data_IF_947211179040
#
_entry.id   IF_947211179040
#
_cell.length_a   1.000
_cell.length_b   1.000
_cell.length_c   1.000
_cell.angle_alpha   90.00
_cell.angle_beta   90.00
_cell.angle_gamma   90.00
#
_symmetry.space_group_name_H-M   'P 1'
#
loop_
_entity.id
_entity.type
_entity.pdbx_description
1 polymer ?
#
# COMPACT_ATOMS: atom_id res chain seq x y z
N UNK A 1 36.00 38.06 44.36
CA UNK A 1 36.08 38.93 42.85
C UNK A 1 36.30 37.58 41.99
N UNK A 2 35.15 37.25 41.24
CA UNK A 2 35.59 35.96 40.42
C UNK A 2 35.70 36.68 39.09
N UNK A 3 36.74 36.36 37.71
CA UNK A 3 36.97 36.98 36.90
C UNK A 3 35.60 36.62 35.74
N UNK A 4 35.54 37.66 34.88
CA UNK A 4 34.88 38.09 33.71
C UNK A 4 35.11 36.80 32.64
N UNK A 5 34.19 36.59 32.19
CA UNK A 5 34.23 35.67 30.90
C UNK A 5 33.87 36.70 29.85
N UNK A 6 34.92 37.07 28.58
CA UNK A 6 34.47 37.75 27.30
C UNK A 6 33.72 36.79 26.86
N UNK A 7 32.61 37.41 26.17
CA UNK A 7 31.65 36.90 24.71
C UNK A 7 32.05 37.22 23.18
N UNK A 8 32.20 36.46 22.82
CA UNK A 8 32.77 36.29 21.62
C UNK A 8 31.50 36.09 20.40
N UNK A 9 31.10 37.13 19.31
CA UNK A 9 30.12 37.35 18.31
C UNK A 9 30.76 36.81 17.46
N UNK A 10 29.59 35.68 16.53
CA UNK A 10 30.36 35.22 15.15
C UNK A 10 29.74 35.97 14.21
N UNK A 11 29.91 36.56 13.48
CA UNK A 11 29.29 36.88 12.04
C UNK A 11 28.94 35.93 11.43
N UNK A 12 27.51 35.93 10.92
CA UNK A 12 27.17 35.77 9.58
C UNK A 12 27.05 36.53 8.37
N UNK A 13 27.48 35.58 7.55
CA UNK A 13 27.88 35.66 5.82
C UNK A 13 26.63 35.16 5.30
N UNK A 14 26.47 36.34 4.33
CA UNK A 14 25.21 35.81 3.49
C UNK A 14 25.97 35.32 1.89
N UNK A 15 24.78 34.50 1.49
CA UNK A 15 25.53 34.09 0.67
C UNK A 15 24.39 34.48 -0.71
N UNK A 16 25.10 35.17 -1.77
CA UNK A 16 24.14 35.78 -2.90
C UNK A 16 24.07 34.57 -3.86
N UNK A 17 23.22 33.57 -3.99
CA UNK A 17 22.54 32.64 -5.73
C UNK A 17 21.98 33.83 -6.64
N UNK A 18 22.82 33.47 -7.58
CA UNK A 18 23.11 34.28 -9.14
C UNK A 18 22.23 33.04 -9.51
N UNK A 19 20.87 34.02 -10.26
CA UNK A 19 19.95 32.89 -11.07
C UNK A 19 20.47 33.39 -12.44
N UNK A 20 20.71 32.21 -13.25
CA UNK A 20 21.44 31.91 -14.69
C UNK A 20 19.85 31.80 -15.34
N UNK A 21 18.85 32.58 -16.10
CA UNK A 21 18.02 32.21 -16.89
C UNK A 21 18.86 31.54 -18.58
N UNK A 22 18.64 30.50 -18.90
CA UNK A 22 18.93 30.46 -20.64
C UNK A 22 17.21 30.02 -20.93
N UNK A 23 17.38 30.94 -21.78
CA UNK A 23 16.02 30.64 -23.46
C UNK A 23 16.54 29.07 -23.58
N UNK A 24 15.32 28.39 -23.88
CA UNK A 24 15.17 27.42 -24.76
C UNK A 24 14.60 27.99 -25.71
N UNK A 25 15.09 28.31 -27.29
CA UNK A 25 14.13 28.22 -28.29
C UNK A 25 13.28 27.41 -29.12
N UNK A 26 12.68 27.12 -29.22
CA UNK A 26 11.64 25.87 -29.87
C UNK A 26 11.52 26.18 -31.22
N UNK A 27 12.04 24.65 -31.54
CA UNK A 27 11.80 25.10 -33.65
C UNK A 27 11.03 24.29 -34.07
N UNK A 28 10.03 25.02 -34.36
CA UNK A 28 8.87 24.38 -35.34
C UNK A 28 9.61 23.61 -36.87
N UNK A 29 8.51 22.25 -36.56
CA UNK A 29 8.97 21.29 -37.55
C UNK A 29 7.25 21.32 -38.13
N UNK A 30 7.66 21.37 -39.79
CA UNK A 30 6.65 21.39 -40.54
C UNK A 30 6.43 19.81 -41.17
N UNK A 31 5.77 19.47 -40.80
CA UNK A 31 4.85 18.20 -41.14
C UNK A 31 3.65 18.31 -42.66
N UNK A 32 4.57 17.57 -43.55
CA UNK A 32 3.22 17.46 -44.59
C UNK A 32 3.83 16.12 -45.65
N UNK A 33 2.79 15.07 -45.91
CA UNK A 33 2.77 14.57 -46.98
C UNK A 33 2.32 13.39 -46.56
N UNK A 34 0.65 13.29 -47.14
CA UNK A 34 -0.33 12.47 -47.34
C UNK A 34 0.53 10.75 -47.32
N UNK A 35 0.00 9.38 -47.68
CA UNK A 35 0.09 8.50 -48.54
C UNK A 35 -1.51 7.77 -48.24
N UNK A 36 -2.29 7.64 -48.63
CA UNK A 36 -3.76 7.11 -48.93
C UNK A 36 -3.30 5.36 -49.44
N UNK A 37 -3.66 4.05 -48.57
CA UNK A 37 -3.87 3.06 -49.37
C UNK A 37 -4.87 1.96 -48.39
N UNK A 38 -5.90 1.62 -49.37
CA UNK A 38 -7.05 1.00 -49.12
C UNK A 38 -6.76 -0.53 -48.11
N UNK A 39 -7.82 -0.55 -48.23
CA UNK A 39 -8.49 -2.07 -47.46
C UNK A 39 -7.82 -3.44 -46.99
N UNK A 40 -8.05 -4.36 -46.66
CA UNK A 40 -8.73 -5.78 -46.68
C UNK A 40 -9.53 -5.96 -45.15
N UNK A 41 -10.83 -5.73 -45.31
CA UNK A 41 -12.08 -6.31 -44.58
C UNK A 41 -11.37 -8.16 -44.35
N UNK A 42 -10.94 -8.18 -43.16
CA UNK A 42 -11.18 -10.03 -42.54
C UNK A 42 -11.65 -10.04 -41.59
N UNK A 43 -13.53 -10.48 -41.67
CA UNK A 43 -14.21 -11.13 -40.88
C UNK A 43 -13.77 -12.54 -40.36
N UNK A 44 -13.04 -12.35 -38.90
CA UNK A 44 -13.09 -13.66 -37.97
C UNK A 44 -13.99 -13.66 -36.96
N UNK A 45 -15.11 -14.52 -36.97
CA UNK A 45 -16.09 -14.72 -36.02
C UNK A 45 -14.67 -16.01 -35.12
N UNK A 46 -15.02 -15.27 -33.90
CA UNK A 46 -14.92 -15.72 -32.75
C UNK A 46 -16.00 -16.31 -31.69
N UNK A 47 -16.01 -17.76 -31.38
CA UNK A 47 -17.00 -18.58 -30.57
C UNK A 47 -17.17 -18.34 -29.18
N UNK A 48 -18.32 -17.66 -29.02
CA UNK A 48 -18.96 -17.55 -27.48
C UNK A 48 -18.88 -18.45 -27.01
N UNK A 49 -17.92 -18.91 -26.31
CA UNK A 49 -17.76 -19.62 -25.00
C UNK A 49 -18.82 -19.02 -24.00
N UNK A 50 -20.27 -19.54 -23.28
CA UNK A 50 -20.87 -19.16 -22.86
C UNK A 50 -20.59 -20.49 -21.40
N UNK A 51 -19.57 -19.60 -20.99
CA UNK A 51 -19.28 -20.24 -19.62
C UNK A 51 -20.55 -20.32 -18.64
N UNK A 52 -20.96 -21.21 -18.13
CA UNK A 52 -21.55 -21.88 -17.19
C UNK A 52 -21.66 -20.95 -15.72
N UNK A 53 -22.50 -19.70 -15.51
CA UNK A 53 -22.06 -19.28 -14.20
C UNK A 53 -23.12 -19.88 -13.15
N UNK A 54 -22.24 -20.53 -12.37
CA UNK A 54 -22.86 -21.34 -11.48
C UNK A 54 -23.09 -20.23 -10.21
N UNK A 55 -24.43 -19.88 -10.62
CA UNK A 55 -24.92 -19.40 -9.43
C UNK A 55 -25.47 -20.09 -8.39
N UNK A 56 -24.61 -20.04 -7.39
CA UNK A 56 -24.86 -20.97 -6.30
C UNK A 56 -25.77 -19.98 -5.56
N UNK A 57 -26.91 -20.86 -5.32
CA UNK A 57 -27.86 -20.02 -4.77
C UNK A 57 -27.73 -19.43 -3.16
N UNK A 58 -27.25 -18.49 -2.50
CA UNK A 58 -27.30 -18.22 -1.00
C UNK A 58 -27.91 -18.69 -0.60
N UNK A 59 -28.09 -19.61 0.64
CA UNK A 59 -29.21 -19.79 1.38
C UNK A 59 -29.27 -18.94 2.12
N UNK A 60 -30.71 -18.01 2.53
CA UNK A 60 -31.13 -17.39 3.50
C UNK A 60 -31.16 -18.19 5.09
N UNK A 61 -29.41 -18.43 5.72
CA UNK A 61 -29.58 -18.98 6.73
C UNK A 61 -29.22 -17.41 7.69
N UNK A 62 -29.75 -16.63 8.26
CA UNK A 62 -28.90 -15.43 8.85
C UNK A 62 -28.66 -15.79 9.98
N UNK A 63 -27.82 -16.55 10.67
CA UNK A 63 -26.92 -15.79 11.25
C UNK A 63 -25.33 -16.56 10.28
N UNK A 64 -25.30 -15.06 9.57
CA UNK A 64 -24.25 -15.15 9.00
C UNK A 64 -23.06 -14.84 9.71
N UNK A 65 -21.92 -15.74 10.13
CA UNK A 65 -20.66 -15.91 10.80
C UNK A 65 -20.25 -14.21 10.48
N UNK A 66 -19.69 -13.67 11.49
CA UNK A 66 -19.49 -12.22 10.62
C UNK A 66 -18.20 -11.93 11.33
N UNK A 67 -16.95 -11.16 10.36
CA UNK A 67 -15.74 -10.92 11.70
C UNK A 67 -16.02 -10.27 12.91
N UNK A 68 -15.26 -10.13 13.55
CA UNK A 68 -14.93 -9.65 14.87
C UNK A 68 -14.09 -8.95 14.95
N UNK A 69 -14.00 -6.93 15.51
CA UNK A 69 -12.92 -6.34 15.31
C UNK A 69 -12.62 -6.81 16.64
N UNK A 70 -11.25 -7.31 16.75
CA UNK A 70 -10.28 -6.76 18.27
C UNK A 70 -9.31 -6.22 18.29
N UNK A 71 -9.04 -4.91 18.64
CA UNK A 71 -8.01 -4.31 18.95
C UNK A 71 -6.63 -4.64 19.46
N UNK A 72 -5.61 -4.40 18.96
CA UNK A 72 -4.53 -5.14 19.14
C UNK A 72 -3.70 -3.89 20.07
N UNK A 73 -3.21 -4.42 21.29
CA UNK A 73 -2.88 -3.84 22.44
C UNK A 73 -1.48 -3.64 22.26
N UNK A 74 -1.01 -4.64 21.82
CA UNK A 74 0.36 -4.49 21.51
C UNK A 74 0.93 -5.45 20.05
N UNK A 75 2.48 -5.64 20.01
CA UNK A 75 3.46 -6.46 18.70
C UNK A 75 4.01 -7.22 19.28
N UNK A 76 4.39 -8.38 18.18
CA UNK A 76 3.32 -8.69 16.89
C UNK A 76 2.36 -9.11 16.94
N UNK A 77 1.38 -8.93 15.97
CA UNK A 77 -0.10 -9.34 15.57
C UNK A 77 0.19 -10.53 14.44
N UNK A 78 -0.86 -11.33 14.51
CA UNK A 78 -0.80 -12.65 13.50
C UNK A 78 -1.99 -12.90 13.18
N UNK A 79 -1.98 -12.98 11.74
CA UNK A 79 -2.97 -13.53 11.12
C UNK A 79 -2.92 -14.97 10.18
N UNK A 80 -3.81 -15.42 9.46
CA UNK A 80 -3.30 -16.30 8.45
C UNK A 80 -4.23 -15.88 6.89
N UNK A 81 -2.62 -16.45 6.01
CA UNK A 81 -3.30 -16.37 4.64
C UNK A 81 -3.28 -17.85 4.20
N UNK A 82 -5.11 -18.34 4.12
CA UNK A 82 -5.17 -19.35 3.54
C UNK A 82 -5.80 -19.82 1.71
N UNK A 83 -5.89 -18.36 1.35
CA UNK A 83 -6.37 -18.15 -0.02
C UNK A 83 -5.08 -18.77 -0.82
N UNK A 84 -4.29 -17.81 -0.57
CA UNK A 84 -2.75 -17.75 -1.45
C UNK A 84 -2.95 -15.86 -2.16
N UNK A 85 -4.06 -15.59 -1.86
CA UNK A 85 -4.16 -13.97 -2.19
C UNK A 85 -4.46 -13.15 -0.61
N UNK A 86 -3.89 -12.10 -0.83
CA UNK A 86 -4.27 -10.93 0.11
C UNK A 86 -4.74 -10.09 -0.69
N UNK A 87 -5.94 -9.09 -0.01
CA UNK A 87 -6.27 -7.85 -0.66
C UNK A 87 -5.62 -6.67 0.57
N UNK A 88 -5.51 -5.88 -0.30
CA UNK A 88 -5.02 -4.54 0.65
C UNK A 88 -5.45 -3.36 0.29
N UNK A 89 -5.10 -2.49 0.86
CA UNK A 89 -5.11 -0.97 0.67
C UNK A 89 -6.11 -0.28 1.63
N UNK A 90 -7.34 0.28 1.27
CA UNK A 90 -8.66 0.61 2.10
C UNK A 90 -9.80 0.41 2.46
N UNK A 91 -10.78 0.83 3.03
CA UNK A 91 -11.83 -0.29 2.68
C UNK A 91 -12.63 -0.69 1.61
N UNK A 92 -12.65 0.60 0.69
CA UNK A 92 -12.98 0.84 -0.58
C UNK A 92 -12.51 0.17 -1.76
N UNK A 93 -11.03 0.40 -1.08
CA UNK A 93 -10.28 -0.64 -2.28
C UNK A 93 -10.15 -2.39 -2.49
N UNK A 94 -9.99 -2.46 -0.91
CA UNK A 94 -9.87 -4.01 -0.80
C UNK A 94 -11.40 -4.40 -1.32
N UNK A 95 -12.61 -3.99 -1.12
CA UNK A 95 -13.76 -4.28 -1.86
C UNK A 95 -13.55 -4.04 -3.16
N UNK A 96 -12.95 -3.46 -4.56
CA UNK A 96 -12.12 -3.35 -5.47
C UNK A 96 -11.88 -4.91 -5.95
N UNK A 97 -10.62 -4.96 -5.14
CA UNK A 97 -10.12 -6.23 -5.14
C UNK A 97 -10.68 -7.74 -4.74
N UNK A 98 -11.58 -7.32 -4.32
CA UNK A 98 -12.59 -8.90 -3.95
C UNK A 98 -12.87 -8.65 -5.00
N UNK A 99 -13.56 -7.89 -6.23
CA UNK A 99 -14.45 -7.86 -7.40
C UNK A 99 -13.32 -7.90 -8.95
N UNK A 100 -11.73 -7.88 -7.97
CA UNK A 100 -10.97 -7.78 -9.39
C UNK A 100 -10.88 -9.45 -10.25
N UNK A 101 -10.56 -9.52 -10.88
CA UNK A 101 -9.95 -11.14 -11.53
C UNK A 101 -8.61 -10.83 -11.81
N UNK A 102 -8.16 -9.89 -11.46
CA UNK A 102 -6.70 -10.08 -11.62
C UNK A 102 -5.76 -9.53 -10.42
N UNK A 103 -4.64 -9.53 -10.05
CA UNK A 103 -3.65 -9.62 -9.38
C UNK A 103 -2.60 -8.58 -9.68
N UNK A 104 -2.00 -7.83 -8.39
CA UNK A 104 -0.99 -7.07 -8.77
C UNK A 104 0.26 -7.76 -8.87
N UNK A 105 0.93 -7.19 -9.23
CA UNK A 105 2.55 -8.13 -9.83
C UNK A 105 3.82 -6.84 -9.13
N UNK A 106 4.98 -7.78 -9.79
CA UNK A 106 6.39 -6.97 -9.19
C UNK A 106 6.28 -5.98 -9.99
N UNK A 107 5.67 -6.31 -11.53
CA UNK A 107 5.77 -4.90 -12.63
C UNK A 107 5.07 -3.82 -12.39
N UNK A 108 4.39 -3.33 -11.10
CA UNK A 108 3.75 -2.44 -10.54
C UNK A 108 2.28 -2.30 -11.38
N UNK A 109 1.55 -1.05 -11.25
CA UNK A 109 0.34 -0.92 -11.91
C UNK A 109 0.15 -0.79 -13.28
N UNK A 110 -0.96 -1.02 -13.67
CA UNK A 110 -0.80 -1.75 -14.92
C UNK A 110 -1.01 -0.70 -16.27
N UNK A 111 -1.22 0.24 -15.90
CA UNK A 111 -1.39 1.42 -16.72
C UNK A 111 -0.71 2.57 -15.79
N UNK A 112 0.83 3.35 -16.66
CA UNK A 112 1.21 4.20 -16.49
C UNK A 112 0.29 5.66 -16.72
N UNK A 113 -0.04 6.44 -15.99
CA UNK A 113 -0.50 7.95 -16.72
C UNK A 113 0.57 8.30 -16.78
N UNK A 114 1.02 8.91 -17.90
CA UNK A 114 1.62 10.15 -18.49
C UNK A 114 0.82 11.72 -17.42
N UNK A 115 1.49 11.62 -16.43
CA UNK A 115 1.52 13.15 -15.41
C UNK A 115 0.40 12.18 -14.25
N UNK A 116 1.51 12.91 -12.62
CA UNK A 116 0.35 12.55 -11.75
C UNK A 116 1.00 11.61 -11.05
N UNK A 117 1.17 12.03 -9.61
CA UNK A 117 1.89 11.36 -8.80
C UNK A 117 0.81 9.79 -7.66
N UNK A 118 -0.08 9.87 -8.73
CA UNK A 118 -1.36 9.00 -7.73
C UNK A 118 -1.44 7.29 -9.10
N UNK A 119 -1.19 6.31 -8.76
CA UNK A 119 -0.83 5.38 -8.82
C UNK A 119 -2.41 4.36 -8.75
N UNK A 120 -2.85 4.99 -7.82
CA UNK A 120 -4.19 3.93 -7.22
C UNK A 120 -4.91 3.65 -8.17
N UNK A 121 -5.64 3.99 -9.19
CA UNK A 121 -6.28 3.19 -9.79
C UNK A 121 -5.74 2.52 -10.82
N UNK A 122 -4.97 2.37 -10.92
CA UNK A 122 -3.69 1.39 -11.85
C UNK A 122 -3.35 -0.29 -10.55
N UNK A 123 -4.11 -0.07 -9.41
CA UNK A 123 -4.07 -1.64 -8.89
C UNK A 123 -4.74 -1.79 -8.65
N UNK A 124 -4.76 -3.11 -8.57
CA UNK A 124 -5.91 -4.13 -8.57
C UNK A 124 -6.69 -4.69 -7.27
N UNK A 125 -5.38 -3.96 -5.89
CA UNK A 125 -6.18 -4.29 -4.31
C UNK A 125 -6.12 -5.72 -4.25
N UNK A 126 -5.59 -6.69 -4.45
CA UNK A 126 -5.52 -7.76 -4.63
C UNK A 126 -4.40 -8.54 -5.73
N UNK A 127 -3.57 -9.55 -4.39
CA UNK A 127 -2.08 -9.63 -4.77
C UNK A 127 -1.81 -11.06 -4.52
N UNK A 128 -1.25 -11.72 -5.48
CA UNK A 128 -0.68 -13.60 -4.85
C UNK A 128 0.52 -13.20 -3.68
N UNK A 129 -0.49 -14.35 -2.51
CA UNK A 129 0.82 -14.09 -1.17
C UNK A 129 0.58 -15.51 -0.98
N UNK A 130 2.35 -15.30 -0.44
CA UNK A 130 2.56 -16.88 0.42
C UNK A 130 1.31 -17.47 1.09
N UNK A 131 1.09 -18.47 1.21
CA UNK A 131 -0.16 -19.52 1.89
C UNK A 131 0.67 -19.39 3.60
N UNK A 132 0.03 -19.41 4.57
CA UNK A 132 0.71 -19.53 5.96
C UNK A 132 0.22 -18.67 6.67
N UNK A 133 1.21 -18.10 7.72
CA UNK A 133 0.72 -17.04 9.09
C UNK A 133 2.01 -15.88 8.68
N UNK A 134 1.34 -15.04 8.68
CA UNK A 134 1.74 -13.90 8.58
C UNK A 134 1.74 -12.79 10.16
N UNK A 135 2.90 -12.03 10.48
CA UNK A 135 3.36 -11.63 11.44
C UNK A 135 3.01 -9.93 11.21
N UNK A 136 2.55 -9.09 12.09
CA UNK A 136 2.61 -7.45 11.67
C UNK A 136 3.97 -7.14 12.57
N UNK A 137 4.59 -6.29 12.82
CA UNK A 137 5.44 -5.73 13.67
C UNK A 137 5.26 -4.28 13.54
N UNK A 138 5.26 -3.35 14.45
CA UNK A 138 5.92 -1.81 14.44
C UNK A 138 7.05 -1.62 13.93
N UNK A 139 7.42 -0.72 13.34
CA UNK A 139 8.53 -0.11 12.63
C UNK A 139 8.69 1.04 13.54
N UNK A 140 9.82 1.26 14.30
CA UNK A 140 10.30 2.61 15.27
C UNK A 140 10.88 3.26 14.13
N UNK A 141 10.61 4.49 13.51
CA UNK A 141 11.24 5.50 12.90
C UNK A 141 11.16 6.85 13.36
N UNK A 142 12.22 7.28 14.23
CA UNK A 142 12.15 8.31 15.38
C UNK A 142 10.69 8.38 16.14
N UNK A 143 9.80 9.48 15.91
CA UNK A 143 8.74 9.29 16.75
C UNK A 143 7.56 9.33 15.34
N UNK A 144 7.85 8.47 14.70
CA UNK A 144 6.69 8.08 13.13
C UNK A 144 6.31 6.49 12.99
N UNK A 145 4.89 6.69 13.34
CA UNK A 145 4.63 5.45 13.31
C UNK A 145 4.83 4.57 11.63
N UNK A 146 5.62 3.18 11.68
CA UNK A 146 5.36 2.37 10.51
C UNK A 146 5.25 1.07 10.66
N UNK A 147 4.69 0.05 9.97
CA UNK A 147 4.39 -1.29 10.24
C UNK A 147 5.00 -2.03 9.31
N UNK A 148 5.44 -3.72 9.50
CA UNK A 148 5.87 -4.09 8.55
C UNK A 148 4.46 -5.59 8.68
N UNK A 149 4.05 -5.66 7.46
CA UNK A 149 3.60 -7.02 7.45
C UNK A 149 4.18 -8.08 6.83
N UNK A 150 4.13 -9.48 7.39
CA UNK A 150 5.32 -10.35 6.07
C UNK A 150 5.22 -11.60 6.89
N UNK A 151 5.15 -12.81 5.76
CA UNK A 151 5.33 -13.67 5.67
C UNK A 151 6.30 -14.22 7.12
N UNK A 152 5.91 -15.76 7.97
CA UNK A 152 6.69 -16.17 9.03
C UNK A 152 8.04 -16.59 8.33
N UNK A 153 8.34 -17.05 7.18
CA UNK A 153 9.39 -17.57 6.22
C UNK A 153 10.51 -15.72 5.87
N UNK A 154 9.96 -14.83 6.05
CA UNK A 154 10.80 -13.51 5.22
C UNK A 154 11.11 -12.90 6.89
N UNK A 155 12.40 -12.41 6.44
CA UNK A 155 13.05 -11.18 7.66
C UNK A 155 12.40 -9.83 7.36
N UNK A 156 11.58 -9.65 8.48
CA UNK A 156 11.10 -8.16 8.35
C UNK A 156 11.86 -7.09 8.21
N UNK A 157 13.46 -7.53 8.92
CA UNK A 157 13.89 -6.20 9.34
C UNK A 157 14.62 -6.10 7.61
N UNK A 158 14.70 -7.09 6.91
CA UNK A 158 15.54 -6.90 5.49
C UNK A 158 13.98 -6.19 4.44
N UNK A 159 13.07 -6.72 4.73
CA UNK A 159 11.79 -5.87 4.22
C UNK A 159 11.81 -4.73 4.40
N UNK A 160 11.99 -4.27 5.50
CA UNK A 160 12.43 -2.57 5.94
C UNK A 160 13.18 -1.76 5.35
N UNK A 161 13.66 -2.83 5.46
CA UNK A 161 15.63 -2.33 4.81
C UNK A 161 15.48 -1.77 3.21
N UNK A 162 14.67 -2.82 2.54
CA UNK A 162 14.90 -2.68 1.26
C UNK A 162 13.65 -1.65 0.65
N UNK A 163 12.10 -1.50 1.65
CA UNK A 163 11.37 -0.56 1.40
C UNK A 163 12.49 0.33 1.23
N UNK A 164 12.88 1.07 2.48
CA UNK A 164 13.91 2.32 2.90
C UNK A 164 14.62 2.65 1.68
N UNK A 165 15.37 1.13 1.38
CA UNK A 165 16.33 1.89 -0.06
C UNK A 165 15.54 2.38 -0.85
N UNK A 166 14.24 1.78 -1.58
CA UNK A 166 13.42 2.35 -2.11
C UNK A 166 12.98 3.53 -1.97
N UNK A 167 12.60 3.82 -0.99
CA UNK A 167 11.59 5.14 -0.98
C UNK A 167 10.46 5.55 -1.85
N UNK A 168 10.30 6.78 -1.75
CA UNK A 168 9.69 7.06 -2.26
C UNK A 168 9.94 7.07 -4.16
N UNK A 169 9.39 6.05 -4.87
CA UNK A 169 9.46 5.71 -6.49
C UNK A 169 8.15 5.92 -7.42
N UNK A 170 8.16 7.08 -7.45
CA UNK A 170 6.44 7.37 -8.05
C UNK A 170 6.34 6.62 -9.58
N UNK A 171 7.84 6.25 -9.85
CA UNK A 171 7.93 5.72 -11.65
C UNK A 171 8.49 4.27 -11.45
N UNK A 172 8.43 3.49 -10.19
CA UNK A 172 9.28 2.21 -10.27
C UNK A 172 10.61 2.17 -10.91
N UNK A 173 11.61 3.46 -10.67
CA UNK A 173 12.61 3.56 -11.66
C UNK A 173 13.82 3.01 -10.31
N UNK A 174 13.38 2.66 -9.04
CA UNK A 174 14.21 1.87 -8.45
C UNK A 174 15.19 0.37 -8.71
N UNK A 175 16.05 0.14 -8.43
CA UNK A 175 16.82 -1.01 -8.76
C UNK A 175 16.37 -2.55 -8.37
N UNK A 176 15.88 -2.19 -6.86
CA UNK A 176 15.06 -3.61 -6.36
C UNK A 176 13.30 -4.28 -7.25
N UNK A 177 13.66 -4.62 -8.40
CA UNK A 177 12.31 -5.06 -9.22
C UNK A 177 11.37 -6.38 -8.38
N UNK A 178 11.91 -6.29 -7.35
CA UNK A 178 10.91 -6.99 -6.43
C UNK A 178 10.24 -6.21 -5.21
N UNK A 179 10.68 -4.91 -5.15
CA UNK A 179 9.53 -4.06 -4.18
C UNK A 179 9.06 -3.62 -5.56
N UNK A 180 7.68 -3.14 -4.76
CA UNK A 180 6.58 -2.33 -5.56
C UNK A 180 6.04 -1.43 -4.94
N UNK A 181 6.62 0.03 -5.16
CA UNK A 181 6.16 1.07 -4.13
C UNK A 181 4.72 1.35 -4.68
N UNK A 182 4.18 2.04 -3.63
CA UNK A 182 2.55 1.44 -3.71
C UNK A 182 1.88 3.19 -2.69
N UNK A 183 2.02 4.27 -3.35
CA UNK A 183 1.54 5.43 -2.99
C UNK A 183 0.21 6.21 -2.61
N UNK A 184 0.14 6.55 -1.10
CA UNK A 184 -1.16 7.46 -1.62
C UNK A 184 -0.79 8.95 -1.18
N UNK A 185 -1.75 9.76 -1.77
CA UNK A 185 -2.21 11.00 -1.67
C UNK A 185 -3.94 10.68 -1.28
N UNK A 186 -4.39 11.59 -0.44
CA UNK A 186 -5.51 12.64 -0.23
C UNK A 186 -6.71 11.14 0.01
N UNK A 187 -7.02 10.22 0.32
CA UNK A 187 -8.75 9.99 0.60
C UNK A 187 -9.43 9.95 1.44
N UNK A 188 -9.96 11.54 1.95
CA UNK A 188 -11.16 11.67 1.36
C UNK A 188 -11.84 13.24 1.65
N UNK A 189 -12.23 13.38 0.25
CA UNK A 189 -13.27 14.49 0.21
C UNK A 189 -14.05 14.41 1.77
N UNK A 190 -14.02 15.70 2.49
CA UNK A 190 -14.08 15.79 3.60
C UNK A 190 -15.25 15.04 4.32
N UNK A 191 -16.43 14.54 3.63
CA UNK A 191 -18.22 13.92 4.29
C UNK A 191 -17.72 12.66 4.44
N UNK A 192 -16.64 11.81 3.95
CA UNK A 192 -16.30 10.65 4.12
C UNK A 192 -14.82 10.14 4.66
N UNK A 193 -14.33 11.25 4.96
CA UNK A 193 -13.29 11.95 5.79
C UNK A 193 -12.71 10.55 6.95
N UNK A 194 -13.85 10.89 7.76
CA UNK A 194 -13.72 10.18 9.43
C UNK A 194 -13.67 8.35 9.30
N UNK A 195 -14.68 7.90 7.80
CA UNK A 195 -14.45 6.32 7.86
C UNK A 195 -13.31 5.77 7.49
N UNK A 196 -12.43 6.56 6.33
CA UNK A 196 -11.71 5.68 5.32
C UNK A 196 -9.96 6.27 5.38
N UNK A 197 -9.89 7.33 5.92
CA UNK A 197 -8.57 8.01 6.02
C UNK A 197 -7.42 7.58 6.93
N UNK A 198 -6.69 6.89 7.10
CA UNK A 198 -4.97 7.17 8.27
C UNK A 198 -5.68 5.37 8.33
N UNK A 199 -5.75 4.30 7.37
CA UNK A 199 -6.09 3.14 7.36
C UNK A 199 -5.53 2.33 6.24
N UNK A 200 -4.89 1.28 6.76
CA UNK A 200 -4.18 -0.01 5.69
C UNK A 200 -5.27 -0.92 6.49
N UNK A 201 -5.80 -2.13 5.20
CA UNK A 201 -6.37 -3.14 5.60
C UNK A 201 -5.27 -3.63 4.85
N UNK A 202 -4.99 -5.23 5.43
CA UNK A 202 -4.14 -6.51 4.31
C UNK A 202 -5.01 -7.80 5.69
N UNK A 203 -5.35 -9.10 4.57
CA UNK A 203 -6.57 -9.73 4.74
C UNK A 203 -6.48 -10.52 3.59
N UNK A 204 -6.80 -11.81 4.17
CA UNK A 204 -7.22 -12.90 2.97
C UNK A 204 -8.35 -12.72 2.36
N UNK A 205 -7.97 -12.81 1.20
CA UNK A 205 -8.70 -12.42 -0.38
C UNK A 205 -10.57 -13.47 0.30
N UNK A 206 -10.29 -14.55 0.81
CA UNK A 206 -11.61 -15.60 1.05
C UNK A 206 -12.30 -15.31 2.09
N UNK A 207 -11.72 -14.58 2.89
CA UNK A 207 -12.32 -13.40 4.30
C UNK A 207 -13.07 -12.44 3.69
N UNK A 208 -13.31 -11.52 2.94
CA UNK A 208 -13.98 -10.39 2.49
C UNK A 208 -15.47 -10.68 2.53
N UNK A 209 -15.98 -11.58 2.60
CA UNK A 209 -17.33 -11.50 3.10
C UNK A 209 -17.81 -11.64 4.57
N UNK A 210 -16.72 -12.06 5.35
CA UNK A 210 -16.51 -11.75 6.58
C UNK A 210 -16.88 -10.44 6.88
N UNK A 211 -15.60 -10.17 6.47
CA UNK A 211 -15.29 -8.56 6.67
C UNK A 211 -16.78 -7.55 6.15
N UNK A 212 -17.30 -8.01 5.13
CA UNK A 212 -18.25 -6.93 4.38
C UNK A 212 -19.53 -7.22 5.54
N UNK A 213 -19.78 -8.53 6.08
CA UNK A 213 -20.92 -8.69 7.16
C UNK A 213 -20.88 -7.88 8.51
N UNK A 214 -19.16 -7.80 8.88
CA UNK A 214 -19.12 -7.23 9.82
C UNK A 214 -19.81 -5.49 9.86
N UNK A 215 -18.82 -4.92 8.72
CA UNK A 215 -19.33 -3.83 8.26
C UNK A 215 -20.61 -2.90 8.34
N UNK A 216 -21.34 -4.18 7.97
CA UNK A 216 -22.87 -3.93 7.89
C UNK A 216 -23.90 -3.82 9.17
N UNK A 217 -23.11 -3.92 10.01
CA UNK A 217 -24.06 -4.09 11.55
C UNK A 217 -23.38 -2.66 11.74
N UNK A 218 -24.12 -1.62 11.83
CA UNK A 218 -23.87 -0.38 12.28
C UNK A 218 -23.24 -0.04 13.84
N UNK A 219 -22.73 -0.52 14.39
CA UNK A 219 -22.17 -0.70 15.85
C UNK A 219 -20.24 -0.50 15.42
N UNK A 220 -20.11 -1.33 14.47
CA UNK A 220 -18.91 -1.45 14.20
C UNK A 220 -18.09 -0.70 13.28
N UNK A 221 -18.04 0.99 13.45
CA UNK A 221 -17.29 1.48 12.83
C UNK A 221 -15.58 1.28 13.36
N UNK A 222 -15.29 0.80 12.08
CA UNK A 222 -13.71 0.96 12.49
C UNK A 222 -13.04 2.39 12.48
N UNK A 223 -12.80 2.53 14.29
CA UNK A 223 -12.56 4.03 14.66
C UNK A 223 -10.75 4.01 14.01
N UNK A 224 -10.37 5.19 14.05
CA UNK A 224 -8.73 4.88 14.25
C UNK A 224 -8.07 4.30 15.18
N UNK A 225 -7.86 3.09 15.12
CA UNK A 225 -7.55 2.18 15.94
C UNK A 225 -6.48 0.71 15.11
N UNK A 226 -5.83 0.49 15.81
CA UNK A 226 -5.39 -1.03 15.03
C UNK A 226 -6.10 -1.85 15.87
N UNK A 227 -6.39 -3.22 14.23
CA UNK A 227 -7.49 -4.23 14.33
C UNK A 227 -7.30 -5.29 14.36
N UNK A 228 -7.14 -6.44 14.56
CA UNK A 228 -7.28 -7.62 14.24
C UNK A 228 -8.77 -8.31 13.49
N UNK A 229 -8.70 -9.13 12.56
CA UNK A 229 -9.88 -9.58 12.19
C UNK A 229 -10.54 -10.27 11.66
N UNK A 230 -10.95 -11.36 13.21
CA UNK A 230 -11.15 -12.16 13.88
C UNK A 230 -12.46 -13.04 12.58
N UNK A 231 -12.55 -14.17 12.58
CA UNK A 231 -14.01 -15.00 12.34
C UNK A 231 -14.18 -15.32 13.63
N UNK A 232 -15.90 -15.33 13.83
CA UNK A 232 -16.32 -14.83 15.00
C UNK A 232 -16.47 -16.64 15.64
N UNK A 233 -16.56 -17.37 14.65
CA UNK A 233 -16.96 -19.02 14.96
C UNK A 233 -16.23 -19.93 14.56
N UNK A 234 -14.35 -19.51 14.41
CA UNK A 234 -13.33 -20.05 14.18
C UNK A 234 -12.21 -19.45 15.52
N UNK A 235 -12.41 -18.18 15.86
CA UNK A 235 -11.53 -17.70 16.31
C UNK A 235 -10.10 -17.28 14.97
N UNK A 236 -10.46 -17.69 13.97
CA UNK A 236 -9.27 -17.68 13.85
C UNK A 236 -9.04 -16.03 12.89
N UNK A 237 -8.19 -14.99 13.23
CA UNK A 237 -8.08 -14.02 12.42
C UNK A 237 -7.24 -14.10 10.94
N UNK A 238 -7.61 -13.52 10.07
CA UNK A 238 -7.61 -13.82 8.86
C UNK A 238 -7.11 -12.30 8.47
N UNK A 239 -7.17 -11.11 8.44
CA UNK A 239 -6.44 -10.03 8.63
C UNK A 239 -6.09 -9.06 9.21
N UNK A 240 -5.48 -7.60 9.25
CA UNK A 240 -5.31 -6.72 10.16
C UNK A 240 -6.09 -5.20 9.91
N UNK A 241 -6.43 -4.28 10.64
CA UNK A 241 -6.49 -2.65 10.02
C UNK A 241 -5.60 -2.37 10.82
N UNK A 242 -4.63 -1.50 10.18
CA UNK A 242 -3.47 -0.47 10.53
C UNK A 242 -4.09 0.57 10.48
N UNK A 243 -3.77 1.25 11.59
CA UNK A 243 -4.42 2.78 11.81
C UNK A 243 -3.51 3.72 12.21
N UNK A 244 -3.02 5.16 12.47
CA UNK A 244 -2.37 6.02 13.22
C UNK A 244 -3.41 7.09 12.65
N UNK A 245 -3.09 8.28 13.68
CA UNK A 245 -4.20 9.03 14.67
C UNK A 245 -3.63 10.31 14.05
N UNK A 246 -2.05 10.69 13.67
CA UNK A 246 -1.38 11.65 13.40
C UNK A 246 -0.92 11.15 11.76
N UNK A 247 -2.04 11.06 11.04
CA UNK A 247 -1.58 10.76 9.13
C UNK A 247 -1.80 12.24 8.28
N UNK A 248 -0.78 12.65 7.37
CA UNK A 248 -0.87 13.24 6.47
C UNK A 248 -1.28 12.61 4.83
N UNK A 249 -0.08 11.91 4.84
CA UNK A 249 0.21 10.99 3.68
C UNK A 249 -0.15 9.66 4.27
N UNK A 250 0.43 8.83 3.17
CA UNK A 250 0.43 7.28 3.73
C UNK A 250 1.41 6.45 2.70
N UNK A 251 2.40 5.74 2.84
CA UNK A 251 3.18 5.28 1.98
C UNK A 251 3.03 3.77 2.02
N UNK A 252 3.10 2.80 0.95
CA UNK A 252 3.25 1.54 1.23
C UNK A 252 4.40 1.01 0.28
N UNK A 253 4.86 -0.22 0.35
CA UNK A 253 5.83 -1.59 -0.57
C UNK A 253 4.99 -2.47 -0.30
N UNK A 254 5.18 -3.31 -1.68
CA UNK A 254 4.78 -4.31 -1.52
C UNK A 254 6.45 -5.12 -1.82
N UNK A 255 6.40 -5.83 -1.08
CA UNK A 255 7.65 -6.97 -1.30
C UNK A 255 7.59 -8.49 -1.67
N UNK A 256 7.63 -8.67 -2.74
CA UNK A 256 7.31 -10.11 -3.64
C UNK A 256 9.04 -10.95 -3.36
N UNK A 257 9.04 -12.42 -3.13
CA UNK A 257 9.67 -13.39 -2.89
C UNK A 257 10.72 -13.25 -4.47
N UNK A 258 12.15 -13.85 -4.12
CA UNK A 258 12.77 -13.73 -5.11
C UNK A 258 13.00 -14.70 -5.91
N UNK A 259 12.64 -15.77 -5.48
CA UNK A 259 12.20 -16.99 -6.76
C UNK A 259 10.85 -17.35 -7.28
N UNK A 260 9.74 -16.68 -6.42
CA UNK A 260 8.11 -16.64 -7.15
C UNK A 260 7.99 -15.55 -7.53
N UNK A 261 6.55 -15.52 -7.83
CA UNK A 261 6.10 -14.10 -7.93
C UNK A 261 4.83 -13.22 -6.42
N UNK A 262 5.36 -14.08 -5.65
CA UNK A 262 4.18 -14.31 -4.54
C UNK A 262 4.53 -13.00 -3.14
N UNK A 263 3.90 -12.05 -2.63
CA UNK A 263 4.11 -11.32 -2.14
C UNK A 263 4.39 -12.13 -0.27
N UNK A 264 5.86 -11.31 -0.18
CA UNK A 264 5.98 -12.04 1.16
C UNK A 264 6.46 -10.93 2.35
N UNK A 265 6.01 -9.56 1.77
CA UNK A 265 6.54 -8.60 2.51
C UNK A 265 5.11 -7.78 2.14
N UNK A 266 4.88 -6.57 2.97
CA UNK A 266 4.25 -5.36 3.05
C UNK A 266 4.60 -4.80 4.06
N UNK A 267 5.35 -3.33 3.46
CA UNK A 267 5.77 -2.24 4.73
C UNK A 267 4.81 -0.99 4.51
N UNK A 268 4.40 -0.21 5.33
CA UNK A 268 3.09 0.53 5.43
C UNK A 268 3.63 1.90 6.31
N UNK A 269 4.33 2.72 5.90
CA UNK A 269 4.57 3.65 6.42
C UNK A 269 3.38 5.46 6.93
N UNK A 270 3.05 5.36 7.79
CA UNK A 270 1.82 6.06 8.10
C UNK A 270 2.21 7.50 8.33
N UNK A 271 3.16 7.72 8.25
CA UNK A 271 4.33 8.80 8.00
C UNK A 271 4.29 9.34 6.49
N UNK A 272 4.34 10.55 5.97
CA UNK A 272 4.54 10.98 4.64
C UNK A 272 6.01 10.73 3.95
N UNK A 273 7.41 9.93 5.27
CA UNK A 273 8.39 10.08 4.34
C UNK A 273 9.41 9.61 5.49
N UNK A 274 8.77 9.09 6.54
CA UNK A 274 10.02 8.50 7.70
C UNK A 274 10.71 7.23 7.26
N UNK A 275 10.56 6.44 6.02
CA UNK A 275 11.39 5.17 5.70
C UNK A 275 12.28 6.29 4.72
N UNK A 276 11.97 7.37 4.28
CA UNK A 276 12.66 7.99 3.27
C UNK A 276 14.22 8.62 3.83
N UNK A 277 15.08 8.11 3.31
CA UNK A 277 16.63 8.17 3.64
C UNK A 277 17.18 9.71 4.16
N UNK A 278 16.61 10.74 3.55
CA UNK A 278 16.54 12.12 3.74
C UNK A 278 16.23 12.23 5.15
N UNK A 279 15.24 11.26 5.84
CA UNK A 279 15.02 11.54 7.48
C UNK A 279 14.83 10.84 8.34
N UNK A 280 16.08 9.66 8.01
CA UNK A 280 16.02 8.70 8.96
C UNK A 280 16.88 8.54 10.20
N UNK A 281 16.14 9.23 11.79
CA UNK A 281 16.94 8.28 12.81
C UNK A 281 17.00 7.01 12.40
N UNK A 282 17.68 6.37 13.58
CA UNK A 282 17.29 5.00 13.62
C UNK A 282 15.94 4.20 13.88
N UNK A 283 16.23 3.30 13.08
CA UNK A 283 15.37 2.57 12.52
C UNK A 283 15.10 1.64 13.14
N UNK A 284 13.90 0.75 13.42
CA UNK A 284 14.00 -0.33 14.34
C UNK A 284 12.69 -1.21 14.02
N UNK A 285 13.21 -2.17 14.12
CA UNK A 285 11.84 -3.40 13.81
C UNK A 285 11.78 -4.46 15.21
N UNK A 286 10.53 -4.29 16.03
CA UNK A 286 10.50 -5.10 17.26
C UNK A 286 11.48 -4.44 18.27
N UNK A 287 12.06 -3.64 18.67
CA UNK A 287 13.20 -2.40 19.22
C UNK A 287 14.84 -3.02 18.38
N UNK A 288 15.17 -3.91 17.52
CA UNK A 288 16.30 -4.22 17.11
C UNK A 288 16.40 -2.93 15.61
N UNK A 289 18.07 -2.58 15.81
CA UNK A 289 18.16 -1.60 14.90
C UNK A 289 18.33 -2.17 13.59
N UNK A 290 18.11 -1.33 12.21
CA UNK A 290 18.43 -1.81 10.72
C UNK A 290 19.50 -1.71 10.35
#
# INVERSE_FOLDING_TARGET
MPPRRKATTTAAKASTTRVVTTRRASKKVVDSGDASTRAATTTKRAASKKGAKTTTSRGKNANAVAAKLTKISAFPAEFECTSGELLWGQVNTVLQGAASDSVDTTTGPKERLTGGTILQHNFSYRVAAKQGRWVVDEVAVGNCPAFVCYHEDADARDLVRRAANVGISNMQTHEDKRVVYVNRYDWVERDFGELIGGRCLLMDADSCDLFVSALKRKSTRLEQRTYALTNASTSSTFGVHLSNDDIEYELGWMIFDDDSEELVGFVYDCSYSALSVENCGEITVAGVPI
#
